data_IF_490319936129
#
_entry.id   IF_490319936129
#
_cell.length_a   1.000
_cell.length_b   1.000
_cell.length_c   1.000
_cell.angle_alpha   90.00
_cell.angle_beta   90.00
_cell.angle_gamma   90.00
#
_symmetry.space_group_name_H-M   'P 1'
#
loop_
_entity.id
_entity.type
_entity.pdbx_description
1 polymer ?
#
# COMPACT_ATOMS: atom_id res chain seq x y z
N UNK A 1 17.37 3.32 -50.23
CA UNK A 1 18.66 2.80 -49.16
C UNK A 1 18.83 3.69 -48.64
N UNK A 2 18.60 3.02 -46.77
CA UNK A 2 19.26 4.29 -46.13
C UNK A 2 19.43 3.64 -44.62
N UNK A 3 20.88 3.56 -44.40
CA UNK A 3 21.37 2.64 -43.42
C UNK A 3 20.57 3.22 -41.88
N UNK A 4 20.22 2.29 -40.79
CA UNK A 4 19.94 1.98 -39.78
C UNK A 4 21.27 1.88 -38.87
N UNK A 5 21.84 2.91 -38.35
CA UNK A 5 22.79 2.62 -37.22
C UNK A 5 22.12 1.69 -35.63
N UNK A 6 22.88 0.75 -35.59
CA UNK A 6 22.41 0.12 -34.51
C UNK A 6 23.41 0.57 -33.13
N UNK A 7 22.73 1.20 -32.16
CA UNK A 7 22.82 1.86 -30.86
C UNK A 7 22.78 0.64 -29.85
N UNK A 8 23.37 -0.40 -29.26
CA UNK A 8 23.16 -0.97 -28.80
C UNK A 8 22.83 -0.29 -26.78
N UNK A 9 22.03 -0.44 -26.43
CA UNK A 9 21.78 -0.01 -25.21
C UNK A 9 21.75 -1.28 -23.94
N UNK A 10 22.31 -1.03 -23.22
CA UNK A 10 23.17 -1.73 -22.23
C UNK A 10 21.97 -2.24 -21.23
N UNK A 11 21.61 -3.51 -20.79
CA UNK A 11 20.75 -3.51 -19.38
C UNK A 11 20.92 -3.14 -17.95
N UNK A 12 19.66 -2.28 -17.30
CA UNK A 12 20.43 -2.22 -16.03
C UNK A 12 19.99 -2.99 -14.99
N UNK A 13 20.91 -3.02 -14.48
CA UNK A 13 21.31 -3.81 -12.94
C UNK A 13 20.36 -3.76 -11.86
N UNK A 14 20.42 -5.32 -11.54
CA UNK A 14 19.38 -5.62 -10.53
C UNK A 14 19.87 -5.10 -9.00
N UNK A 15 19.28 -3.70 -8.74
CA UNK A 15 19.43 -3.03 -7.18
C UNK A 15 18.85 -1.41 -7.20
N UNK A 16 17.54 -1.87 -6.99
CA UNK A 16 16.85 -0.39 -6.22
C UNK A 16 15.81 -1.00 -5.86
N UNK A 17 15.86 -1.28 -4.36
CA UNK A 17 15.02 -1.21 -3.45
C UNK A 17 14.96 0.12 -3.35
N UNK A 18 13.77 0.53 -3.05
CA UNK A 18 13.02 1.85 -2.77
C UNK A 18 13.28 2.26 -1.05
N UNK A 19 13.82 3.31 -1.05
CA UNK A 19 14.43 3.71 0.56
C UNK A 19 13.14 3.24 1.58
N UNK A 20 11.39 3.51 0.86
CA UNK A 20 10.91 3.17 1.27
C UNK A 20 10.62 1.13 1.95
N UNK A 21 11.14 0.55 0.46
CA UNK A 21 10.89 -0.63 0.90
C UNK A 21 12.51 -1.27 2.09
N UNK A 22 13.51 -0.26 2.30
CA UNK A 22 14.64 -0.08 2.89
C UNK A 22 13.73 -0.02 4.46
N UNK A 23 13.17 1.18 4.43
CA UNK A 23 12.85 1.61 5.74
C UNK A 23 11.67 0.06 6.27
N UNK A 24 11.22 -0.33 5.51
CA UNK A 24 10.21 -1.44 5.98
C UNK A 24 10.93 -2.54 6.69
N UNK A 25 11.96 -3.11 5.57
CA UNK A 25 12.88 -4.56 5.42
C UNK A 25 13.74 -4.24 7.30
N UNK A 26 14.24 -3.15 7.86
CA UNK A 26 14.58 -2.65 9.06
C UNK A 26 13.39 -3.46 10.51
N UNK A 27 12.34 -3.82 10.36
CA UNK A 27 11.75 -4.36 11.25
C UNK A 27 11.51 -5.66 11.58
N UNK A 28 13.00 -6.22 11.19
CA UNK A 28 13.66 -7.64 11.75
C UNK A 28 13.82 -7.24 13.63
N UNK A 29 12.94 -7.59 14.64
CA UNK A 29 13.23 -6.93 15.78
C UNK A 29 14.59 -8.36 16.11
N UNK A 30 15.47 -7.03 16.35
CA UNK A 30 16.74 -8.09 17.78
C UNK A 30 16.31 -8.57 18.41
N UNK A 31 16.44 -9.75 18.60
CA UNK A 31 16.17 -10.55 19.98
C UNK A 31 17.39 -9.98 20.97
N UNK A 32 17.25 -9.87 22.11
CA UNK A 32 18.42 -9.23 23.35
C UNK A 32 18.87 -11.20 23.53
N UNK A 33 20.20 -10.81 23.67
CA UNK A 33 21.15 -11.64 23.59
C UNK A 33 21.12 -12.40 24.77
N UNK A 34 21.14 -13.68 24.72
CA UNK A 34 21.21 -14.55 26.01
C UNK A 34 22.41 -15.17 26.59
N UNK A 35 23.01 -14.78 27.38
CA UNK A 35 24.22 -15.38 28.12
C UNK A 35 24.62 -16.99 27.62
N UNK A 36 25.76 -17.23 27.10
CA UNK A 36 25.99 -18.45 27.00
C UNK A 36 26.77 -18.91 28.15
N UNK A 37 26.41 -20.12 29.06
CA UNK A 37 26.67 -20.85 29.87
C UNK A 37 27.61 -22.17 29.16
N UNK A 38 28.39 -22.98 29.78
CA UNK A 38 29.02 -23.61 29.09
C UNK A 38 28.96 -25.12 29.10
N UNK A 39 29.41 -26.23 28.13
CA UNK A 39 28.79 -27.41 28.10
C UNK A 39 30.06 -28.20 29.20
N UNK A 40 29.53 -29.00 30.00
CA UNK A 40 30.01 -29.87 30.29
C UNK A 40 29.37 -31.26 30.16
N UNK A 41 29.67 -32.87 29.73
CA UNK A 41 29.56 -34.04 29.25
C UNK A 41 29.19 -35.16 30.59
N UNK A 42 28.12 -36.00 30.38
CA UNK A 42 28.06 -37.06 30.45
C UNK A 42 27.20 -37.88 30.18
N UNK A 43 26.82 -38.96 29.80
CA UNK A 43 26.27 -40.49 29.92
C UNK A 43 25.10 -40.52 30.39
N UNK A 44 24.52 -41.55 29.58
CA UNK A 44 23.50 -43.20 29.98
C UNK A 44 22.30 -43.33 30.77
N UNK A 45 21.00 -42.99 31.06
CA UNK A 45 20.53 -43.60 31.44
C UNK A 45 18.70 -43.44 31.17
N UNK A 46 18.31 -45.17 31.25
CA UNK A 46 16.99 -45.43 30.84
C UNK A 46 15.53 -44.81 31.40
N UNK A 47 14.48 -45.06 30.56
CA UNK A 47 13.16 -45.44 30.75
C UNK A 47 12.23 -43.96 31.42
N UNK A 48 11.47 -43.65 30.79
CA UNK A 48 9.55 -43.60 31.38
C UNK A 48 8.94 -42.78 30.28
N UNK A 49 7.96 -42.96 30.20
CA UNK A 49 6.81 -42.25 29.18
C UNK A 49 6.72 -40.68 29.75
N UNK A 50 6.51 -40.11 29.34
CA UNK A 50 5.24 -38.93 29.31
C UNK A 50 5.08 -38.22 27.96
N UNK A 51 3.94 -37.88 28.18
CA UNK A 51 3.08 -37.66 26.51
C UNK A 51 3.15 -35.90 26.92
N UNK A 52 3.69 -35.43 26.47
CA UNK A 52 4.16 -34.13 26.53
C UNK A 52 3.33 -33.43 25.45
N UNK A 53 2.14 -33.04 26.20
CA UNK A 53 1.71 -32.05 24.87
C UNK A 53 2.70 -30.60 24.37
N UNK A 54 2.89 -30.75 23.42
CA UNK A 54 2.93 -29.56 22.84
C UNK A 54 2.23 -29.02 22.42
N UNK A 55 2.84 -27.60 23.11
CA UNK A 55 1.98 -26.00 22.86
C UNK A 55 2.60 -25.57 21.84
N UNK A 56 2.18 -26.02 20.55
CA UNK A 56 2.38 -25.52 19.49
C UNK A 56 2.32 -23.87 19.69
N UNK A 57 3.55 -23.61 19.89
CA UNK A 57 4.00 -21.99 19.36
C UNK A 57 2.71 -21.58 17.68
N UNK A 58 2.27 -20.30 17.89
CA UNK A 58 1.78 -20.61 16.72
C UNK A 58 3.19 -19.72 16.01
N UNK A 59 3.20 -20.20 14.87
CA UNK A 59 4.39 -20.28 13.75
C UNK A 59 3.61 -18.40 13.73
N UNK A 60 4.44 -17.68 14.10
CA UNK A 60 4.00 -16.62 13.30
C UNK A 60 4.85 -16.36 12.20
N UNK A 61 3.61 -16.65 11.13
CA UNK A 61 4.17 -16.42 10.12
C UNK A 61 4.75 -15.10 9.56
N UNK A 62 5.46 -14.49 9.13
CA UNK A 62 6.18 -12.92 8.86
C UNK A 62 4.61 -12.16 8.58
N UNK A 63 4.85 -11.49 9.19
CA UNK A 63 3.67 -10.13 9.24
C UNK A 63 3.69 -10.02 7.61
N UNK A 64 2.59 -10.40 7.56
CA UNK A 64 2.38 -9.97 5.74
C UNK A 64 2.23 -8.81 5.57
N UNK A 65 2.69 -7.79 5.19
CA UNK A 65 2.52 -6.91 4.31
C UNK A 65 2.05 -6.51 3.04
N UNK A 66 0.89 -5.64 2.66
CA UNK A 66 0.33 -5.58 1.44
C UNK A 66 0.75 -3.98 1.22
N UNK A 67 0.66 -3.92 0.29
CA UNK A 67 1.20 -2.43 -0.43
C UNK A 67 -0.14 -1.88 -1.20
N UNK A 68 -0.70 -0.82 -1.23
CA UNK A 68 -2.36 -0.58 -1.75
C UNK A 68 -1.92 1.20 -2.36
N UNK A 69 -1.81 1.61 -3.31
CA UNK A 69 -2.57 2.66 -3.79
C UNK A 69 -3.43 2.85 -4.21
N UNK A 70 -3.95 4.50 -3.48
CA UNK A 70 -5.13 5.11 -3.88
C UNK A 70 -5.15 6.01 -4.83
N UNK A 71 -5.61 5.91 -5.63
CA UNK A 71 -6.10 7.12 -6.62
C UNK A 71 -6.98 8.04 -6.34
N UNK A 72 -6.58 9.35 -6.00
CA UNK A 72 -7.72 9.66 -5.84
C UNK A 72 -8.13 10.75 -6.84
N UNK A 73 -9.26 10.66 -7.73
CA UNK A 73 -9.65 11.35 -8.62
C UNK A 73 -10.67 12.48 -8.55
N UNK A 74 -11.63 12.67 -7.24
CA UNK A 74 -11.78 13.68 -6.97
C UNK A 74 -13.31 12.56 -6.38
N UNK A 75 -14.75 13.65 -6.82
CA UNK A 75 -16.12 13.01 -6.08
C UNK A 75 -16.14 13.89 -4.62
N UNK A 76 -17.22 13.29 -3.97
CA UNK A 76 -17.96 14.30 -3.17
C UNK A 76 -16.48 13.53 -1.78
N UNK A 77 -16.13 12.45 -1.66
CA UNK A 77 -15.49 11.90 -0.56
C UNK A 77 -14.34 12.38 0.16
N UNK A 78 -13.80 13.28 -0.89
CA UNK A 78 -12.64 13.82 -0.44
C UNK A 78 -13.21 15.71 -0.23
N UNK A 79 -14.25 16.02 -0.86
CA UNK A 79 -14.25 17.46 -0.69
C UNK A 79 -14.80 18.34 1.11
N UNK A 80 -14.50 19.36 1.08
CA UNK A 80 -14.61 19.56 2.92
C UNK A 80 -15.67 20.65 2.18
N UNK A 81 -15.98 21.16 3.95
CA UNK A 81 -17.54 22.89 3.39
C UNK A 81 -16.36 23.68 3.96
N UNK A 82 -16.44 24.79 3.41
CA UNK A 82 -15.51 26.00 3.42
C UNK A 82 -16.84 27.01 3.24
N UNK A 83 -17.45 27.99 3.74
CA UNK A 83 -18.59 28.78 3.78
C UNK A 83 -19.85 28.63 3.26
N UNK A 84 -20.21 27.08 3.61
CA UNK A 84 -21.72 26.28 3.53
C UNK A 84 -21.71 25.93 2.03
N UNK A 85 -20.46 25.56 1.03
CA UNK A 85 -20.17 25.28 -0.48
C UNK A 85 -18.93 24.72 -0.01
N UNK A 86 -19.56 23.15 -0.68
CA UNK A 86 -18.51 21.55 -0.84
C UNK A 86 -18.15 22.27 -2.11
N UNK A 87 -16.88 22.02 -1.56
CA UNK A 87 -15.58 22.27 -2.12
C UNK A 87 -14.39 21.36 -2.36
N UNK A 88 -13.73 20.62 -3.10
CA UNK A 88 -12.02 20.10 -3.29
C UNK A 88 -11.24 21.37 -2.50
N UNK A 89 -10.26 19.98 -1.59
CA UNK A 89 -9.63 20.86 -1.02
C UNK A 89 -8.39 20.05 -1.15
N UNK A 90 -6.81 20.71 -1.63
CA UNK A 90 -5.62 19.84 -1.75
C UNK A 90 -5.21 18.79 -0.73
N UNK A 91 -5.06 17.58 -0.54
CA UNK A 91 -4.23 16.85 0.72
C UNK A 91 -5.60 16.77 2.10
N UNK A 92 -6.19 17.73 1.91
CA UNK A 92 -7.68 17.57 2.88
C UNK A 92 -8.19 16.18 3.52
N UNK A 93 -8.44 15.65 2.37
CA UNK A 93 -8.59 13.98 2.75
C UNK A 93 -7.57 13.18 3.46
N UNK A 94 -6.21 13.28 3.01
CA UNK A 94 -5.23 12.72 3.57
C UNK A 94 -4.82 13.23 4.91
N UNK A 95 -4.84 14.19 4.77
CA UNK A 95 -4.84 14.80 6.53
C UNK A 95 -6.18 14.44 7.59
N UNK A 96 -7.03 14.49 7.19
CA UNK A 96 -8.60 13.64 7.76
C UNK A 96 -8.06 12.33 8.20
N UNK A 97 -7.91 11.47 7.06
CA UNK A 97 -7.23 9.82 7.19
C UNK A 97 -6.29 10.05 8.15
N UNK A 98 -5.19 10.92 8.38
CA UNK A 98 -3.86 10.47 9.32
C UNK A 98 -4.50 11.20 10.98
N UNK A 99 -5.85 11.34 10.80
CA UNK A 99 -6.44 11.20 12.35
C UNK A 99 -7.49 10.44 12.92
N UNK A 100 -7.54 9.85 12.15
CA UNK A 100 -8.41 8.43 12.24
C UNK A 100 -7.80 7.25 12.35
N UNK A 101 -7.94 6.81 13.55
CA UNK A 101 -6.94 5.90 14.49
C UNK A 101 -7.54 4.32 13.79
N UNK A 102 -9.20 4.24 12.97
CA UNK A 102 -9.15 3.19 12.19
C UNK A 102 -8.45 3.19 11.08
N UNK A 103 -8.38 4.34 10.32
CA UNK A 103 -7.34 3.88 9.34
C UNK A 103 -5.74 4.68 9.08
N UNK A 104 -5.25 4.97 10.26
CA UNK A 104 -3.92 5.13 10.57
C UNK A 104 -3.47 5.03 11.66
N UNK A 105 -2.41 3.95 11.73
CA UNK A 105 -2.10 3.20 13.20
C UNK A 105 -0.65 4.52 13.59
N UNK A 106 -0.68 5.43 14.27
CA UNK A 106 0.60 6.48 13.84
C UNK A 106 1.34 5.75 14.96
N UNK A 107 1.36 4.97 15.83
CA UNK A 107 2.84 4.08 16.89
C UNK A 107 3.28 3.37 15.79
N UNK A 108 2.70 2.58 14.58
CA UNK A 108 4.17 1.74 13.89
C UNK A 108 4.49 2.68 12.92
N UNK A 109 3.44 3.83 12.64
CA UNK A 109 4.37 4.42 11.63
C UNK A 109 5.49 5.28 12.54
N UNK A 110 5.65 5.76 13.56
CA UNK A 110 6.76 6.22 14.27
C UNK A 110 7.67 5.27 14.51
N UNK A 111 7.39 3.71 14.89
CA UNK A 111 8.71 2.85 14.74
C UNK A 111 9.32 2.30 14.04
N UNK A 112 8.33 2.59 12.60
CA UNK A 112 9.16 2.19 11.47
C UNK A 112 9.62 2.74 10.21
N UNK A 113 9.50 4.73 11.26
CA UNK A 113 9.96 5.45 9.91
C UNK A 113 8.78 5.83 8.93
N UNK A 114 7.62 5.46 9.14
CA UNK A 114 6.65 5.30 7.76
C UNK A 114 6.64 7.12 7.95
N UNK A 115 6.95 7.81 8.68
CA UNK A 115 7.09 9.36 9.19
C UNK A 115 7.30 10.06 8.06
N UNK A 116 8.74 9.43 7.51
CA UNK A 116 9.68 9.89 6.57
C UNK A 116 8.46 10.36 4.90
N UNK A 117 7.68 9.46 5.04
CA UNK A 117 7.08 9.64 3.61
C UNK A 117 5.31 10.01 3.98
N UNK A 118 5.45 11.29 5.26
CA UNK A 118 3.78 11.71 4.93
C UNK A 118 3.60 12.53 4.51
N UNK A 119 4.46 13.48 3.86
CA UNK A 119 4.36 14.74 3.24
C UNK A 119 4.09 13.90 1.92
N UNK A 120 3.75 15.27 0.47
CA UNK A 120 4.01 15.34 -0.68
C UNK A 120 5.30 14.77 -0.71
N UNK A 121 5.66 14.39 -2.46
CA UNK A 121 4.73 13.14 -3.39
C UNK A 121 4.28 12.30 -2.63
N UNK A 122 4.67 11.55 -1.36
CA UNK A 122 4.12 9.71 -0.97
C UNK A 122 2.89 10.01 -0.43
N UNK A 123 2.67 11.06 0.45
CA UNK A 123 1.37 10.90 1.19
C UNK A 123 0.70 9.20 2.31
N UNK A 124 1.94 8.65 2.40
CA UNK A 124 1.82 7.42 2.82
C UNK A 124 0.85 7.23 4.48
N UNK A 125 0.33 6.34 4.63
CA UNK A 125 -0.39 6.00 5.53
C UNK A 125 -0.17 4.02 5.44
N UNK A 126 -0.78 3.98 6.99
CA UNK A 126 -0.87 2.44 7.42
C UNK A 126 -1.82 2.12 8.15
N UNK A 127 -2.62 1.28 7.44
CA UNK A 127 -4.33 0.99 8.86
C UNK A 127 -3.36 0.01 9.92
N UNK A 128 -4.00 -0.23 11.00
CA UNK A 128 -4.01 -0.91 12.02
C UNK A 128 -4.35 -2.59 11.72
N UNK A 129 -3.57 -3.31 12.54
CA UNK A 129 -3.31 -4.49 12.24
C UNK A 129 -4.41 -5.18 12.11
N UNK A 130 -4.89 -6.14 11.07
CA UNK A 130 -6.29 -6.36 10.96
C UNK A 130 -6.37 -7.89 11.86
N UNK A 131 -7.61 -8.40 11.91
CA UNK A 131 -7.66 -9.68 12.64
C UNK A 131 -7.11 -11.16 12.18
N UNK A 132 -6.55 -10.73 10.62
CA UNK A 132 -5.36 -12.18 10.16
C UNK A 132 -4.04 -11.99 10.16
N UNK A 133 -3.44 -10.94 11.18
CA UNK A 133 -1.94 -10.49 10.96
C UNK A 133 -1.81 -10.11 9.72
N UNK A 134 -2.28 -9.64 8.92
CA UNK A 134 -1.77 -8.54 7.98
C UNK A 134 -1.96 -7.45 8.00
N UNK A 135 -0.88 -6.16 7.13
CA UNK A 135 -0.65 -4.87 8.06
C UNK A 135 -1.10 -4.51 6.42
N UNK A 136 -1.66 -3.37 5.57
CA UNK A 136 -1.92 -2.48 4.92
C UNK A 136 -1.26 -1.11 5.15
N UNK A 137 -0.16 -1.06 3.84
CA UNK A 137 0.49 0.23 3.73
C UNK A 137 0.13 0.91 2.57
N UNK A 138 -0.40 2.04 2.79
CA UNK A 138 -1.33 2.90 1.44
C UNK A 138 -0.75 3.96 1.12
N UNK A 139 -0.67 4.48 -0.26
CA UNK A 139 0.21 5.78 -0.87
C UNK A 139 -1.30 6.29 -1.25
N UNK A 140 -1.58 7.73 -0.94
CA UNK A 140 -2.24 8.41 -2.18
C UNK A 140 -2.06 9.19 -2.63
N UNK A 141 -2.27 9.05 -4.24
CA UNK A 141 -1.99 9.93 -5.40
C UNK A 141 -3.17 10.47 -5.50
N UNK A 142 -3.02 12.00 -5.08
CA UNK A 142 -4.25 13.08 -5.73
C UNK A 142 -3.93 13.68 -6.81
N UNK A 143 -5.03 13.91 -7.46
CA UNK A 143 -4.83 14.73 -8.43
C UNK A 143 -5.20 16.02 -8.60
N UNK A 144 -4.73 16.54 -10.16
CA UNK A 144 -4.75 18.57 -9.78
C UNK A 144 -4.81 18.79 -10.68
N UNK A 145 -6.25 19.32 -11.34
CA UNK A 145 -7.47 19.45 -10.38
C UNK A 145 -7.49 18.25 -10.06
N UNK A 146 -8.41 18.17 -8.82
CA UNK A 146 -9.28 17.15 -8.70
C UNK A 146 -10.73 17.41 -9.37
N UNK A 147 -11.22 16.38 -9.49
CA UNK A 147 -12.23 15.89 -10.65
C UNK A 147 -13.67 16.00 -10.17
N UNK A 148 -14.72 16.50 -10.79
CA UNK A 148 -15.93 16.11 -10.60
C UNK A 148 -16.33 15.00 -11.98
N UNK A 149 -17.09 13.92 -11.55
CA UNK A 149 -17.44 12.94 -12.13
C UNK A 149 -17.94 13.17 -13.45
N UNK A 150 -18.94 14.04 -13.59
CA UNK A 150 -20.00 14.24 -14.24
C UNK A 150 -19.03 15.16 -15.66
N UNK A 151 -18.41 15.12 -15.32
CA UNK A 151 -17.00 16.05 -16.09
C UNK A 151 -16.26 15.44 -17.03
N UNK A 152 -15.89 13.71 -16.26
CA UNK A 152 -15.04 13.03 -16.94
C UNK A 152 -15.32 12.54 -18.15
N UNK A 153 -13.89 12.26 -19.17
CA UNK A 153 -13.99 12.08 -20.45
C UNK A 153 -13.09 10.52 -20.55
N UNK A 154 -12.53 10.46 -21.81
CA UNK A 154 -12.57 9.27 -21.85
C UNK A 154 -10.49 9.71 -22.00
N UNK A 155 -9.87 10.37 -22.12
CA UNK A 155 -8.61 11.03 -21.36
C UNK A 155 -8.74 10.77 -20.04
N UNK A 156 -9.66 11.24 -19.17
CA UNK A 156 -9.61 11.20 -17.94
C UNK A 156 -9.43 9.54 -17.50
N UNK A 157 -10.34 8.45 -18.16
CA UNK A 157 -9.92 7.20 -18.09
C UNK A 157 -8.51 6.71 -18.55
N UNK A 158 -8.46 7.38 -19.55
CA UNK A 158 -6.89 6.94 -19.95
C UNK A 158 -5.64 7.12 -18.91
N UNK A 159 -5.95 8.45 -18.35
CA UNK A 159 -4.97 8.59 -17.79
C UNK A 159 -5.06 7.73 -16.51
N UNK A 160 -6.06 7.57 -15.86
CA UNK A 160 -6.49 6.61 -14.55
C UNK A 160 -5.45 4.72 -14.91
N UNK A 161 -5.92 4.37 -16.42
CA UNK A 161 -5.15 3.50 -16.91
C UNK A 161 -3.61 3.79 -16.78
N UNK A 162 -3.34 4.83 -17.19
CA UNK A 162 -1.31 4.79 -17.48
C UNK A 162 -1.16 4.70 -16.19
N UNK A 163 -1.81 5.32 -14.64
CA UNK A 163 -1.34 5.36 -13.41
C UNK A 163 -1.38 3.97 -12.99
N UNK A 164 -2.50 3.32 -13.46
CA UNK A 164 -1.99 1.67 -12.73
C UNK A 164 -1.28 0.90 -13.39
N UNK A 165 -1.01 0.95 -14.58
CA UNK A 165 -0.17 0.38 -15.67
C UNK A 165 1.54 0.82 -14.73
N UNK A 166 1.70 2.35 -14.45
CA UNK A 166 3.05 3.09 -14.12
C UNK A 166 3.33 2.51 -12.58
N UNK A 167 2.47 2.27 -11.76
CA UNK A 167 2.68 1.89 -10.11
C UNK A 167 2.43 0.30 -10.81
N UNK A 168 1.69 -0.91 -11.23
CA UNK A 168 1.50 -2.11 -11.30
C UNK A 168 2.62 -2.42 -10.28
N UNK A 169 3.91 -3.08 -10.81
CA UNK A 169 4.86 -3.51 -9.92
C UNK A 169 4.83 -3.65 -8.95
N UNK A 170 4.63 -2.23 -8.40
CA UNK A 170 5.23 -1.54 -7.02
C UNK A 170 4.47 -1.74 -6.14
N UNK A 171 2.90 -2.48 -6.02
CA UNK A 171 1.53 -2.29 -5.51
C UNK A 171 0.94 -3.57 -5.60
N UNK A 172 -0.05 -3.97 -4.53
CA UNK A 172 -0.63 -5.20 -4.84
C UNK A 172 -1.88 -5.09 -4.48
N UNK A 173 -2.53 -3.68 -4.70
CA UNK A 173 -3.93 -3.81 -5.26
C UNK A 173 -3.87 -2.18 -5.31
N UNK A 174 -5.01 -1.81 -5.44
CA UNK A 174 -5.23 -0.52 -5.97
C UNK A 174 -6.96 -0.46 -5.35
N UNK A 175 -6.63 1.23 -5.03
CA UNK A 175 -8.45 1.76 -5.01
C UNK A 175 -8.09 3.40 -5.62
N UNK A 176 -9.37 3.10 -6.38
CA UNK A 176 -9.79 4.31 -6.82
C UNK A 176 -11.13 5.16 -6.23
N UNK A 177 -10.69 6.18 -5.70
CA UNK A 177 -11.96 7.22 -5.10
C UNK A 177 -12.34 8.32 -6.41
N UNK A 178 -13.61 7.88 -6.51
CA UNK A 178 -14.40 8.46 -7.54
C UNK A 178 -15.74 9.04 -7.26
N UNK A 179 -16.21 9.86 -7.98
CA UNK A 179 -17.97 10.42 -7.30
C UNK A 179 -18.57 9.57 -8.61
N UNK A 180 -19.92 9.83 -7.12
CA UNK A 180 -20.69 8.45 -7.90
C UNK A 180 -21.66 8.57 -9.43
N UNK A 181 -21.64 9.53 -9.57
CA UNK A 181 -22.27 10.03 -10.84
C UNK A 181 -21.84 9.53 -12.34
N UNK A 182 -20.62 9.01 -12.32
CA UNK A 182 -20.21 7.99 -13.53
C UNK A 182 -19.25 6.96 -13.21
N UNK A 183 -19.21 6.59 -12.55
CA UNK A 183 -18.45 5.51 -11.36
C UNK A 183 -18.28 4.27 -12.20
N UNK A 184 -20.00 3.96 -12.46
CA UNK A 184 -20.23 2.68 -13.24
C UNK A 184 -19.29 2.66 -14.82
N UNK A 185 -19.79 3.88 -15.06
CA UNK A 185 -18.79 4.17 -16.71
C UNK A 185 -17.43 3.97 -16.41
N UNK A 186 -17.07 4.89 -15.55
CA UNK A 186 -15.19 4.71 -15.58
C UNK A 186 -14.91 2.95 -15.14
N UNK A 187 -15.77 2.50 -14.42
CA UNK A 187 -15.26 1.05 -14.15
C UNK A 187 -15.08 0.11 -15.03
N UNK A 188 -16.46 0.26 -16.04
CA UNK A 188 -16.47 -0.36 -17.23
C UNK A 188 -15.45 -0.34 -18.25
N UNK A 189 -15.06 0.95 -18.12
CA UNK A 189 -14.16 1.46 -18.76
C UNK A 189 -12.61 1.08 -18.99
N UNK A 190 -12.14 1.12 -17.64
CA UNK A 190 -11.06 0.07 -17.06
C UNK A 190 -11.01 -1.24 -16.93
N UNK A 191 -12.21 -2.06 -17.15
CA UNK A 191 -12.27 -2.92 -17.19
C UNK A 191 -11.88 -3.68 -19.15
N UNK A 192 -12.09 -2.70 -19.81
CA UNK A 192 -11.41 -2.94 -20.92
C UNK A 192 -10.03 -3.21 -21.35
N UNK A 193 -10.00 -1.43 -20.54
CA UNK A 193 -8.37 -1.15 -20.72
C UNK A 193 -7.03 -2.11 -20.02
N UNK A 194 -7.62 -2.74 -19.28
CA UNK A 194 -7.00 -3.35 -17.91
C UNK A 194 -6.96 -4.84 -18.56
N UNK A 195 -6.14 -5.32 -19.78
CA UNK A 195 -6.01 -6.51 -19.67
C UNK A 195 -5.51 -7.09 -18.84
N UNK A 196 -5.80 -8.49 -18.61
CA UNK A 196 -4.64 -9.94 -17.94
C UNK A 196 -4.47 -9.22 -16.43
N UNK A 197 -5.26 -8.35 -15.87
CA UNK A 197 -5.35 -8.32 -14.20
C UNK A 197 -5.26 -9.19 -13.22
N UNK A 198 -3.65 -9.15 -12.47
CA UNK A 198 -3.92 -9.75 -11.23
C UNK A 198 -3.70 -9.74 -10.45
N UNK A 199 -3.92 -8.46 -10.34
CA UNK A 199 -4.28 -7.84 -8.68
C UNK A 199 -5.70 -7.08 -8.46
N UNK A 200 -6.23 -6.61 -7.43
CA UNK A 200 -7.52 -6.36 -7.30
C UNK A 200 -7.61 -4.46 -7.47
N UNK A 201 -8.27 -3.86 -8.35
CA UNK A 201 -8.71 -2.76 -8.43
C UNK A 201 -9.81 -2.60 -8.12
N UNK A 202 -10.11 -1.89 -7.12
CA UNK A 202 -11.22 -1.27 -6.46
C UNK A 202 -12.04 0.12 -6.59
N UNK A 203 -13.08 0.35 -7.27
CA UNK A 203 -13.72 1.86 -7.82
C UNK A 203 -14.62 2.00 -6.00
N UNK A 204 -14.26 3.34 -5.15
CA UNK A 204 -15.59 3.56 -4.79
C UNK A 204 -15.64 5.28 -4.48
N UNK A 205 -16.58 5.66 -3.70
CA UNK A 205 -17.40 6.83 -3.47
C UNK A 205 -17.86 7.26 -2.51
N UNK A 206 -18.61 8.22 -2.37
CA UNK A 206 -19.41 8.78 -1.02
C UNK A 206 -20.77 9.67 -1.66
N UNK A 207 -21.79 9.59 -1.21
CA UNK A 207 -22.68 10.98 -1.52
C UNK A 207 -22.45 11.50 -0.15
N UNK A 208 -22.97 12.86 -0.47
CA UNK A 208 -22.90 13.73 0.12
C UNK A 208 -24.13 14.35 0.86
#
# INVERSE_FOLDING_TARGET
MAEWKHTTASAPSSASMTSLGRALSRSRLSQPEGFQSQKSRSAAGQTRRRYSSSSESPDISPNIEARVLVINTGGTIGMTYHNNVLSPEPNALVETLRKLHILHDEQYAQQTRLYEYYKPPENTLVLPLSKQNKRIVYTVLEYSPLLDSCNMTTDDWATIGKDLEKHYEQYDGFVILHGTDTMAYTASALSFMCENLGKPVILTGSQA
#
